data_IF_642452413926
#
_entry.id   IF_642452413926
#
_cell.length_a   1.000
_cell.length_b   1.000
_cell.length_c   1.000
_cell.angle_alpha   90.00
_cell.angle_beta   90.00
_cell.angle_gamma   90.00
#
_symmetry.space_group_name_H-M   'P 1'
#
loop_
_entity.id
_entity.type
_entity.pdbx_description
1 polymer ?
#
# COMPACT_ATOMS: atom_id res chain seq x y z
N UNK A 1 -3.60 -16.13 17.32
CA UNK A 1 -4.62 -16.41 15.78
C UNK A 1 -5.57 -15.04 15.92
N UNK A 2 -5.96 -15.19 14.65
CA UNK A 2 -7.16 -14.50 14.49
C UNK A 2 -8.51 -15.13 14.58
N UNK A 3 -9.65 -14.33 14.64
CA UNK A 3 -11.11 -14.86 15.21
C UNK A 3 -11.31 -15.44 13.54
N UNK A 4 -12.22 -16.09 13.71
CA UNK A 4 -12.71 -16.90 12.56
C UNK A 4 -13.34 -16.06 11.24
N UNK A 5 -13.93 -15.22 12.07
CA UNK A 5 -14.79 -13.50 11.26
C UNK A 5 -13.80 -13.31 10.23
N UNK A 6 -11.95 -13.19 10.46
CA UNK A 6 -11.52 -13.01 9.28
C UNK A 6 -10.49 -13.30 8.18
N UNK A 7 -10.58 -13.85 7.43
CA UNK A 7 -10.17 -14.59 5.91
C UNK A 7 -9.30 -13.94 5.27
N UNK A 8 -8.41 -14.67 4.52
CA UNK A 8 -7.57 -14.57 3.69
C UNK A 8 -6.51 -13.63 4.21
N UNK A 9 -6.04 -13.68 5.52
CA UNK A 9 -5.16 -12.47 6.11
C UNK A 9 -4.24 -13.94 6.74
N UNK A 10 -2.51 -13.01 6.57
CA UNK A 10 -1.65 -13.76 6.53
C UNK A 10 -0.81 -13.55 8.07
N UNK A 11 -0.64 -11.99 8.43
CA UNK A 11 0.60 -11.34 9.39
C UNK A 11 -0.44 -10.62 10.22
N UNK A 12 -1.49 -9.82 9.68
CA UNK A 12 -2.46 -9.08 10.53
C UNK A 12 -3.82 -8.50 10.14
N UNK A 13 -4.37 -7.87 10.66
CA UNK A 13 -5.18 -7.53 10.60
C UNK A 13 -5.52 -5.93 11.77
N UNK A 14 -6.15 -5.03 10.59
CA UNK A 14 -6.29 -3.77 11.16
C UNK A 14 -7.92 -3.46 10.80
N UNK A 15 -8.98 -3.44 11.99
CA UNK A 15 -9.98 -3.54 11.83
C UNK A 15 -10.40 -2.28 12.48
N UNK A 16 -11.01 -1.08 12.06
CA UNK A 16 -11.09 0.13 11.62
C UNK A 16 -12.69 0.70 11.67
N UNK A 17 -12.68 1.20 13.18
CA UNK A 17 -14.40 1.67 13.39
C UNK A 17 -14.20 3.39 13.93
N UNK A 18 -15.16 4.05 12.50
CA UNK A 18 -14.86 5.47 12.47
C UNK A 18 -15.81 5.77 13.64
N UNK A 19 -14.92 6.91 14.33
CA UNK A 19 -15.72 8.05 15.34
C UNK A 19 -17.09 8.39 14.65
N UNK A 20 -18.00 8.25 15.19
CA UNK A 20 -19.30 9.12 15.47
C UNK A 20 -19.12 10.29 15.78
N UNK A 21 -18.65 11.45 15.51
CA UNK A 21 -18.87 12.90 16.33
C UNK A 21 -20.43 13.39 16.99
N UNK A 22 -20.38 14.04 18.23
CA UNK A 22 -21.42 14.16 18.94
C UNK A 22 -22.25 15.47 18.55
N UNK A 23 -21.72 16.36 18.48
CA UNK A 23 -22.01 17.50 17.55
C UNK A 23 -20.88 18.24 17.05
N UNK A 24 -21.33 19.24 16.28
CA UNK A 24 -20.32 19.76 15.29
C UNK A 24 -18.93 20.05 15.76
N UNK A 25 -18.35 19.24 15.07
CA UNK A 25 -17.11 19.25 15.60
C UNK A 25 -16.05 19.86 14.40
N UNK A 26 -14.72 19.91 13.86
CA UNK A 26 -14.03 20.21 12.76
C UNK A 26 -12.66 20.54 13.13
N UNK A 27 -11.35 20.12 12.51
CA UNK A 27 -10.15 20.31 12.51
C UNK A 27 -9.38 20.97 11.36
N UNK A 28 -8.52 21.70 11.25
CA UNK A 28 -7.25 22.02 10.30
C UNK A 28 -6.28 21.78 10.67
N UNK A 29 -5.41 20.96 10.11
CA UNK A 29 -3.72 21.38 10.30
C UNK A 29 -2.81 21.64 8.64
N UNK A 30 -1.77 22.56 9.06
CA UNK A 30 -1.32 22.50 7.86
C UNK A 30 0.55 22.79 8.11
N UNK A 31 1.09 22.05 7.38
CA UNK A 31 2.56 21.91 7.80
C UNK A 31 3.30 21.63 6.45
N UNK A 32 4.65 22.04 6.63
CA UNK A 32 5.33 21.95 5.22
C UNK A 32 5.55 20.41 4.24
N UNK A 33 4.90 19.64 4.90
CA UNK A 33 4.48 18.13 4.64
C UNK A 33 3.04 17.92 4.11
N UNK A 34 2.35 18.87 4.13
CA UNK A 34 0.83 18.93 3.76
C UNK A 34 -0.20 19.96 4.55
N UNK A 35 -1.22 19.53 4.05
CA UNK A 35 -2.55 19.82 4.93
C UNK A 35 -3.19 18.71 5.08
N UNK A 36 -4.14 19.23 6.36
CA UNK A 36 -5.44 18.21 6.24
C UNK A 36 -6.89 19.41 6.83
N UNK A 37 -7.86 18.47 6.62
CA UNK A 37 -9.14 19.33 7.06
C UNK A 37 -10.38 17.94 7.12
N UNK A 38 -10.95 18.08 8.67
CA UNK A 38 -12.07 17.20 8.82
C UNK A 38 -13.26 18.11 9.65
N UNK A 39 -14.27 17.64 9.26
CA UNK A 39 -15.63 18.16 9.64
C UNK A 39 -16.55 17.04 9.86
N UNK A 40 -16.89 16.82 11.65
CA UNK A 40 -18.19 16.05 11.60
C UNK A 40 -19.28 17.15 12.08
N UNK A 41 -20.21 16.54 11.50
CA UNK A 41 -21.62 16.82 12.16
C UNK A 41 -22.62 15.77 12.69
N UNK A 42 -23.14 16.04 13.72
CA UNK A 42 -24.27 15.49 14.21
C UNK A 42 -25.71 15.66 14.69
N UNK A 43 -26.24 14.95 14.44
CA UNK A 43 -28.01 15.20 14.91
C UNK A 43 -28.42 13.98 16.04
N UNK A 44 -30.19 14.34 16.59
CA UNK A 44 -29.95 13.02 16.88
C UNK A 44 -30.17 11.63 16.35
N UNK A 45 -30.25 11.97 15.10
CA UNK A 45 -30.68 10.70 14.09
C UNK A 45 -29.61 9.95 12.66
N UNK A 46 -28.58 11.54 12.78
CA UNK A 46 -27.79 11.33 11.21
C UNK A 46 -26.41 11.56 12.17
N UNK A 47 -25.10 11.10 11.90
CA UNK A 47 -24.08 11.66 11.93
C UNK A 47 -23.49 11.54 10.77
N UNK A 48 -22.76 12.81 10.41
CA UNK A 48 -21.86 12.32 9.02
C UNK A 48 -20.35 13.25 8.94
N UNK A 49 -19.26 12.46 8.49
CA UNK A 49 -18.08 12.81 9.04
C UNK A 49 -17.07 12.72 7.28
N UNK A 50 -16.26 14.10 7.41
CA UNK A 50 -15.81 14.26 6.35
C UNK A 50 -13.84 14.86 6.74
N UNK A 51 -13.40 14.32 5.32
CA UNK A 51 -11.74 14.63 5.53
C UNK A 51 -11.20 14.55 4.56
N UNK A 52 -10.68 15.45 4.39
CA UNK A 52 -9.78 15.75 3.35
C UNK A 52 -8.17 16.07 3.18
N UNK A 53 -7.33 15.17 2.88
CA UNK A 53 -5.66 15.19 3.42
C UNK A 53 -5.34 15.63 1.71
N UNK A 54 -4.04 16.24 2.24
CA UNK A 54 -3.46 16.93 1.13
C UNK A 54 -1.75 16.40 1.70
N UNK A 55 -0.42 15.47 0.91
CA UNK A 55 0.63 15.45 1.63
C UNK A 55 1.38 15.36 0.91
N UNK A 56 2.51 16.07 0.52
CA UNK A 56 3.80 16.23 -0.15
C UNK A 56 5.18 15.79 0.63
N UNK A 57 6.01 14.97 0.90
CA UNK A 57 7.47 14.97 1.08
C UNK A 57 8.50 15.51 0.50
N UNK A 58 8.20 16.38 -0.64
CA UNK A 58 8.82 17.19 -1.97
C UNK A 58 9.84 17.50 -0.86
N UNK A 59 10.03 18.51 -0.06
CA UNK A 59 10.75 19.78 1.00
C UNK A 59 11.63 18.71 1.32
N UNK A 60 11.21 17.59 1.69
CA UNK A 60 12.06 17.08 3.39
C UNK A 60 12.91 16.03 2.30
N UNK A 61 12.21 15.20 1.08
CA UNK A 61 13.55 14.99 0.13
C UNK A 61 14.69 15.42 -0.78
N UNK A 62 14.18 16.87 -0.74
CA UNK A 62 14.76 17.55 -1.22
C UNK A 62 16.00 18.26 -0.57
N UNK A 63 15.98 18.00 1.15
CA UNK A 63 16.98 18.39 2.33
C UNK A 63 18.15 17.31 2.06
N UNK A 64 17.70 16.39 1.66
CA UNK A 64 18.53 14.78 2.11
C UNK A 64 19.55 14.72 0.75
N UNK A 65 20.31 14.27 0.88
CA UNK A 65 21.75 14.12 -0.31
C UNK A 65 21.42 12.85 -0.95
N UNK A 66 20.23 13.18 -1.43
CA UNK A 66 19.58 11.99 -2.84
C UNK A 66 19.93 11.74 -3.99
N UNK A 67 19.83 10.88 -4.41
CA UNK A 67 20.41 10.68 -5.92
C UNK A 67 20.12 11.01 -6.88
N UNK A 68 18.43 12.22 -6.75
CA UNK A 68 17.42 12.01 -7.83
C UNK A 68 16.15 13.01 -6.94
N UNK A 69 15.70 13.88 -8.31
CA UNK A 69 14.83 14.45 -7.36
C UNK A 69 12.85 13.43 -7.34
N UNK A 70 12.54 13.86 -6.08
CA UNK A 70 11.43 12.96 -5.73
C UNK A 70 10.31 13.77 -5.80
N UNK A 71 9.30 14.14 -6.09
CA UNK A 71 8.06 14.75 -6.16
C UNK A 71 7.07 13.71 -5.68
N UNK A 72 6.83 12.80 -4.23
CA UNK A 72 5.44 12.16 -4.18
C UNK A 72 4.48 13.20 -3.62
N UNK A 73 3.03 13.13 -4.58
CA UNK A 73 2.32 14.10 -3.86
C UNK A 73 0.52 13.03 -3.57
N UNK A 74 -0.04 13.01 -2.67
CA UNK A 74 -0.76 12.36 -2.25
C UNK A 74 -1.99 13.02 -1.65
N UNK A 75 -3.24 13.05 -2.29
CA UNK A 75 -4.43 13.64 -2.01
C UNK A 75 -5.54 12.42 -1.58
N UNK A 76 -6.52 12.38 -0.70
CA UNK A 76 -7.43 11.57 -0.34
C UNK A 76 -8.91 12.15 -0.11
N UNK A 77 -9.76 11.89 0.05
CA UNK A 77 -10.98 12.90 0.60
C UNK A 77 -11.63 11.24 1.43
N UNK A 78 -12.33 11.27 2.89
CA UNK A 78 -12.85 10.07 3.38
C UNK A 78 -14.10 10.99 3.64
N UNK A 79 -15.15 9.88 3.53
CA UNK A 79 -16.49 10.58 4.05
C UNK A 79 -17.29 9.16 4.70
N UNK A 80 -17.90 9.47 6.09
CA UNK A 80 -18.86 8.39 6.76
C UNK A 80 -19.97 8.97 6.68
N UNK A 81 -20.43 8.42 6.38
CA UNK A 81 -22.55 8.90 6.90
C UNK A 81 -22.84 7.26 7.77
N UNK A 82 -23.45 8.35 8.93
CA UNK A 82 -24.13 6.82 9.92
C UNK A 82 -25.69 7.70 9.81
N UNK A 83 -26.83 6.84 9.63
CA UNK A 83 -28.22 7.06 9.88
C UNK A 83 -28.58 6.31 10.87
N UNK A 84 -29.54 6.73 11.76
CA UNK A 84 -29.68 5.39 12.48
C UNK A 84 -31.66 6.12 12.87
N UNK A 85 -32.52 5.58 12.04
CA UNK A 85 -33.87 6.42 11.81
C UNK A 85 -34.83 5.84 12.68
N UNK A 86 -34.45 4.33 13.35
CA UNK A 86 -34.69 4.27 14.64
C UNK A 86 -34.19 3.23 15.64
N UNK A 87 -34.66 3.18 16.93
CA UNK A 87 -33.62 2.17 18.00
C UNK A 87 -33.25 0.80 17.10
N UNK A 88 -33.95 0.14 16.14
CA UNK A 88 -33.86 -0.99 15.56
C UNK A 88 -33.12 -1.17 13.96
N UNK A 89 -32.96 0.45 13.09
CA UNK A 89 -32.20 0.32 11.92
C UNK A 89 -30.93 1.70 12.29
N UNK A 90 -29.80 1.33 12.02
CA UNK A 90 -28.23 1.49 11.39
C UNK A 90 -28.37 1.40 10.20
N UNK A 91 -28.17 2.53 9.15
CA UNK A 91 -27.82 2.74 8.27
C UNK A 91 -26.15 3.55 8.11
N UNK A 92 -25.28 2.51 7.25
CA UNK A 92 -24.00 3.58 6.69
C UNK A 92 -23.41 3.43 5.67
N UNK A 93 -22.83 4.82 4.83
CA UNK A 93 -21.83 4.85 3.88
C UNK A 93 -20.74 5.48 4.32
N UNK A 94 -19.32 4.81 3.94
CA UNK A 94 -18.23 5.03 3.26
C UNK A 94 -17.72 5.00 2.81
N UNK A 95 -17.08 6.28 2.01
CA UNK A 95 -16.26 6.77 0.72
C UNK A 95 -15.01 7.10 0.88
N UNK A 96 -14.54 6.78 -0.22
CA UNK A 96 -12.91 7.30 0.00
C UNK A 96 -12.27 7.48 -1.52
N UNK A 97 -11.96 8.44 -1.89
CA UNK A 97 -11.06 8.83 -2.99
C UNK A 97 -9.70 9.06 -3.02
N UNK A 98 -9.24 8.26 -3.66
CA UNK A 98 -7.58 8.88 -3.13
C UNK A 98 -6.57 8.92 -4.48
N UNK A 99 -6.10 9.51 -4.56
CA UNK A 99 -4.60 9.98 -5.79
C UNK A 99 -3.83 9.82 -5.11
N UNK A 100 -2.34 9.21 -5.53
CA UNK A 100 -0.87 9.35 -5.19
C UNK A 100 -0.51 8.91 -6.61
N UNK A 101 0.75 10.22 -6.91
CA UNK A 101 1.62 10.18 -7.58
C UNK A 101 2.90 10.50 -7.39
N UNK A 102 3.45 9.76 -7.95
CA UNK A 102 4.95 9.84 -7.58
C UNK A 102 5.70 10.60 -9.21
N UNK A 103 6.78 11.29 -8.86
CA UNK A 103 7.65 11.44 -10.53
C UNK A 103 9.18 11.76 -9.42
N UNK A 104 9.83 11.27 -10.84
CA UNK A 104 11.20 10.83 -9.94
C UNK A 104 11.91 11.42 -11.23
N UNK A 105 12.90 11.95 -11.06
CA UNK A 105 14.20 12.15 -12.17
C UNK A 105 15.61 12.26 -11.24
N UNK A 106 16.27 10.94 -11.95
CA UNK A 106 17.41 10.48 -11.62
C UNK A 106 18.80 12.05 -11.84
N UNK A 107 19.41 12.19 -11.00
CA UNK A 107 20.42 12.92 -10.80
C UNK A 107 21.70 12.44 -11.42
N UNK A 108 22.78 13.36 -12.10
CA UNK A 108 23.91 12.86 -12.45
C UNK A 108 24.50 12.52 -11.19
N UNK A 109 25.56 11.45 -11.28
CA UNK A 109 26.34 11.58 -10.16
C UNK A 109 27.65 11.48 -10.77
N UNK A 110 28.34 11.70 -9.43
CA UNK A 110 30.15 11.62 -9.50
C UNK A 110 31.11 11.19 -8.48
N UNK A 111 31.96 10.05 -8.40
CA UNK A 111 32.24 9.26 -7.30
C UNK A 111 33.77 9.20 -7.78
N UNK A 112 34.76 9.63 -6.60
CA UNK A 112 35.86 9.66 -6.99
C UNK A 112 36.51 8.41 -5.87
N UNK A 113 37.26 7.62 -6.26
CA UNK A 113 37.68 6.23 -5.28
C UNK A 113 39.16 5.47 -5.40
N UNK A 114 40.06 5.22 -5.03
CA UNK A 114 41.32 4.37 -5.45
C UNK A 114 42.17 4.87 -4.29
N UNK A 115 43.13 4.41 -4.59
CA UNK A 115 44.93 4.95 -3.85
C UNK A 115 45.08 6.62 -4.30
N UNK A 116 45.87 7.19 -3.33
CA UNK A 116 46.60 8.11 -3.76
C UNK A 116 47.65 8.35 -5.43
N UNK A 117 47.82 6.74 -5.55
CA UNK A 117 48.41 6.67 -6.87
C UNK A 117 47.45 6.24 -7.75
N UNK A 118 46.04 5.49 -7.51
CA UNK A 118 45.39 5.37 -8.49
C UNK A 118 43.92 5.48 -8.20
N UNK A 119 43.62 6.92 -8.79
CA UNK A 119 42.65 7.52 -8.53
C UNK A 119 41.84 7.35 -9.63
N UNK A 120 40.39 6.54 -9.51
CA UNK A 120 39.36 6.72 -10.63
C UNK A 120 38.21 7.47 -10.30
N UNK A 121 37.55 7.72 -11.47
CA UNK A 121 36.27 9.13 -11.80
C UNK A 121 35.55 7.88 -11.82
N UNK A 122 34.28 7.62 -11.29
CA UNK A 122 33.00 7.47 -11.58
C UNK A 122 32.04 8.60 -12.35
N UNK A 123 31.85 8.66 -13.30
CA UNK A 123 30.65 9.46 -13.84
C UNK A 123 29.43 8.95 -14.46
N UNK A 124 28.32 9.63 -13.81
CA UNK A 124 26.71 8.86 -14.49
C UNK A 124 26.07 9.85 -14.78
N UNK A 125 26.05 10.41 -16.52
CA UNK A 125 24.94 10.95 -16.63
C UNK A 125 23.77 10.49 -16.48
N UNK A 126 22.44 11.11 -16.25
CA UNK A 126 21.35 10.51 -16.17
C UNK A 126 20.03 11.51 -17.35
N UNK A 127 19.58 10.81 -18.17
CA UNK A 127 17.93 11.36 -18.77
C UNK A 127 16.82 11.14 -18.45
N UNK A 128 15.69 11.32 -18.33
CA UNK A 128 14.20 10.97 -18.70
C UNK A 128 13.84 10.93 -16.92
N UNK A 129 12.48 10.16 -16.88
CA UNK A 129 11.68 10.04 -15.72
C UNK A 129 11.08 9.01 -15.63
N UNK A 130 10.43 8.93 -14.28
CA UNK A 130 9.62 7.96 -13.78
C UNK A 130 8.06 9.01 -13.34
N UNK A 131 7.19 8.54 -14.02
CA UNK A 131 5.75 8.70 -13.38
C UNK A 131 5.07 7.14 -12.81
N UNK A 132 4.52 7.73 -11.68
CA UNK A 132 3.20 6.97 -11.26
C UNK A 132 2.31 7.61 -10.91
N UNK A 133 1.43 6.57 -11.00
CA UNK A 133 0.01 6.98 -10.36
C UNK A 133 -0.91 5.87 -10.29
N UNK A 134 -1.59 6.39 -8.61
CA UNK A 134 -2.29 5.36 -8.23
C UNK A 134 -3.48 6.22 -7.86
N UNK A 135 -5.19 5.94 -8.27
CA UNK A 135 -6.18 6.08 -7.88
C UNK A 135 -6.88 5.21 -7.26
N UNK A 136 -8.00 5.27 -6.43
CA UNK A 136 -8.40 4.47 -5.89
C UNK A 136 -9.99 5.31 -5.71
N UNK A 137 -10.81 4.50 -5.77
CA UNK A 137 -12.06 4.47 -5.62
C UNK A 137 -12.51 3.31 -4.36
N UNK A 138 -13.28 3.70 -3.11
CA UNK A 138 -13.70 2.97 -2.56
C UNK A 138 -14.97 3.34 -1.96
N UNK A 139 -16.02 2.33 -1.63
CA UNK A 139 -17.81 2.74 -1.31
C UNK A 139 -18.07 1.53 -0.73
N UNK A 140 -18.48 1.28 0.71
CA UNK A 140 -19.02 0.58 1.26
C UNK A 140 -20.40 0.86 1.70
N UNK A 141 -21.68 0.36 2.05
CA UNK A 141 -22.86 0.58 2.62
C UNK A 141 -23.17 -0.87 3.20
N UNK A 142 -23.86 -0.34 4.60
CA UNK A 142 -24.49 -1.33 5.16
C UNK A 142 -25.61 -0.71 5.89
N UNK A 143 -26.62 -1.86 6.41
CA UNK A 143 -27.93 -1.70 7.09
C UNK A 143 -27.55 -2.78 8.16
N UNK A 144 -27.38 -2.08 9.60
CA UNK A 144 -28.09 -3.22 10.67
C UNK A 144 -29.27 -3.24 10.94
N UNK A 145 -29.77 -4.48 11.27
CA UNK A 145 -31.24 -4.23 12.04
C UNK A 145 -30.95 -5.22 13.27
N UNK A 146 -31.60 -4.42 14.18
CA UNK A 146 -31.48 -4.84 15.49
C UNK A 146 -32.55 -5.81 16.04
N UNK A 147 -32.86 -6.82 16.01
CA UNK A 147 -34.15 -7.33 16.56
C UNK A 147 -34.56 -7.26 17.58
N UNK A 148 -33.46 -6.86 18.62
CA UNK A 148 -33.78 -6.72 20.13
C UNK A 148 -32.22 -6.33 20.58
N UNK A 149 -31.83 -5.81 21.67
CA UNK A 149 -30.94 -5.65 22.17
C UNK A 149 -29.94 -6.80 22.31
N UNK A 150 -29.73 -8.50 22.39
CA UNK A 150 -28.92 -9.41 22.26
C UNK A 150 -28.80 -9.79 20.86
N UNK A 151 -29.54 -9.60 19.70
CA UNK A 151 -29.82 -9.82 18.45
C UNK A 151 -29.39 -9.05 17.15
N UNK A 152 -28.62 -8.86 16.24
CA UNK A 152 -28.67 -8.16 15.14
C UNK A 152 -28.38 -8.47 13.78
N UNK A 153 -28.73 -8.53 13.10
CA UNK A 153 -28.02 -8.48 11.59
C UNK A 153 -27.72 -7.58 10.96
N UNK A 154 -26.31 -8.11 10.37
CA UNK A 154 -25.63 -6.77 9.56
C UNK A 154 -25.72 -7.45 7.85
N UNK A 155 -26.56 -6.75 6.91
CA UNK A 155 -25.86 -6.77 5.80
C UNK A 155 -24.95 -5.49 5.25
N UNK A 156 -24.21 -5.88 4.65
CA UNK A 156 -22.90 -4.88 3.60
C UNK A 156 -22.66 -5.41 2.36
N UNK A 157 -22.35 -4.40 1.53
CA UNK A 157 -22.08 -4.22 0.44
C UNK A 157 -20.83 -3.31 0.29
N UNK A 158 -19.54 -3.36 -0.57
CA UNK A 158 -18.53 -2.65 -0.69
C UNK A 158 -18.00 -2.77 -2.08
N UNK A 159 -17.62 -1.98 -3.36
CA UNK A 159 -16.94 -1.76 -4.08
C UNK A 159 -15.54 -1.03 -3.88
N UNK A 160 -14.60 -1.56 -4.67
CA UNK A 160 -13.62 -1.46 -4.57
C UNK A 160 -12.61 -1.15 -6.25
N UNK A 161 -12.45 0.07 -6.37
CA UNK A 161 -11.70 0.17 -7.89
C UNK A 161 -9.95 0.75 -7.96
N UNK A 162 -9.02 0.25 -8.42
CA UNK A 162 -7.96 1.14 -8.55
C UNK A 162 -8.04 1.17 -9.69
N UNK A 163 -6.94 2.58 -10.44
CA UNK A 163 -6.02 2.15 -11.62
C UNK A 163 -5.16 2.47 -11.44
N UNK A 164 -3.56 1.44 -11.87
CA UNK A 164 -2.37 2.05 -11.21
C UNK A 164 -1.48 2.15 -12.56
N UNK A 165 -0.40 2.93 -13.06
CA UNK A 165 0.42 2.69 -13.64
C UNK A 165 1.64 3.24 -13.27
N UNK A 166 1.98 2.50 -14.07
CA UNK A 166 4.01 3.25 -13.46
C UNK A 166 4.59 3.23 -14.82
N UNK A 167 5.17 4.40 -15.25
CA UNK A 167 5.93 4.21 -16.57
C UNK A 167 7.22 5.16 -16.28
N UNK A 168 8.41 4.35 -16.97
CA UNK A 168 9.44 5.03 -17.02
C UNK A 168 9.80 4.86 -18.78
N UNK A 169 10.92 5.85 -18.79
CA UNK A 169 11.70 5.78 -19.91
C UNK A 169 13.25 6.95 -18.71
N UNK A 170 14.40 5.89 -19.11
CA UNK A 170 15.63 6.69 -18.42
C UNK A 170 16.48 5.48 -18.91
N UNK A 171 17.35 6.85 -18.95
CA UNK A 171 18.57 6.67 -20.13
C UNK A 171 19.94 6.52 -18.82
N UNK A 172 20.55 5.69 -18.51
CA UNK A 172 22.40 6.27 -18.02
C UNK A 172 23.44 6.38 -18.81
N UNK A 173 23.91 7.00 -18.59
CA UNK A 173 25.56 6.90 -20.23
C UNK A 173 26.54 7.15 -18.61
N UNK A 174 27.46 6.04 -18.71
CA UNK A 174 28.64 6.34 -17.48
C UNK A 174 29.98 6.05 -18.42
N UNK A 175 31.31 6.72 -17.53
CA UNK A 175 32.22 7.05 -17.69
C UNK A 175 33.02 6.71 -16.11
N UNK A 176 34.09 5.52 -16.71
CA UNK A 176 35.18 5.50 -15.89
C UNK A 176 36.31 6.13 -16.27
N UNK A 177 36.74 7.14 -15.62
CA UNK A 177 38.06 7.38 -15.67
C UNK A 177 39.20 7.16 -14.77
N UNK A 178 40.28 6.97 -15.63
CA UNK A 178 41.84 7.20 -14.89
C UNK A 178 41.91 9.07 -14.36
N UNK A 179 42.50 8.63 -13.29
CA UNK A 179 43.06 10.15 -13.27
C UNK A 179 44.94 9.32 -12.38
N UNK A 180 45.27 10.02 -13.55
CA UNK A 180 46.92 10.07 -12.99
C UNK A 180 46.86 11.62 -12.80
N UNK A 181 47.44 11.37 -11.20
CA UNK A 181 48.05 12.51 -10.47
C UNK A 181 49.48 12.24 -10.52
N UNK A 182 49.39 13.13 -11.70
CA UNK A 182 51.08 13.37 -12.02
C UNK A 182 51.77 14.52 -10.73
N UNK A 183 52.83 13.24 -10.63
CA UNK A 183 53.99 13.69 -9.25
C UNK A 183 54.54 14.89 -9.97
N UNK A 184 54.94 16.06 -9.57
CA UNK A 184 55.02 17.03 -9.52
C UNK A 184 56.77 17.05 -9.12
N UNK A 185 57.52 16.72 -9.72
CA UNK A 185 58.89 16.80 -9.39
C UNK A 185 59.53 18.12 -10.62
N UNK A 186 58.97 19.55 -10.28
CA UNK A 186 59.36 20.20 -10.48
C UNK A 186 58.55 21.85 -10.89
N UNK A 187 58.58 23.15 -9.98
CA UNK A 187 57.42 23.87 -9.33
C UNK A 187 57.33 24.83 -11.04
N UNK A 188 56.63 24.21 -12.04
CA UNK A 188 55.80 24.77 -12.93
C UNK A 188 54.70 24.34 -12.79
N UNK A 189 53.75 25.27 -12.27
CA UNK A 189 52.20 24.94 -12.20
C UNK A 189 51.32 24.75 -13.92
N UNK A 190 50.94 24.00 -14.38
CA UNK A 190 49.93 23.44 -15.34
C UNK A 190 49.43 22.34 -14.80
N UNK A 191 48.44 22.59 -13.79
CA UNK A 191 47.63 21.46 -13.28
C UNK A 191 46.42 21.05 -14.64
N UNK A 192 46.89 20.46 -15.88
CA UNK A 192 45.91 19.90 -16.39
C UNK A 192 45.91 18.35 -15.99
N UNK A 193 44.87 17.76 -15.30
CA UNK A 193 44.94 16.67 -14.84
C UNK A 193 44.28 15.44 -15.95
N UNK A 194 45.46 14.99 -16.57
CA UNK A 194 45.20 14.54 -17.43
C UNK A 194 44.27 13.10 -17.15
N UNK A 195 42.67 13.07 -17.31
CA UNK A 195 41.91 12.17 -17.51
C UNK A 195 41.87 10.91 -18.79
N UNK A 196 42.52 9.73 -18.52
CA UNK A 196 42.23 8.86 -19.32
C UNK A 196 40.55 8.10 -19.29
N UNK A 197 39.99 7.94 -20.35
CA UNK A 197 38.36 7.36 -20.07
C UNK A 197 38.84 6.10 -20.47
N UNK A 198 38.69 4.73 -19.57
CA UNK A 198 39.18 3.40 -19.13
C UNK A 198 37.91 2.81 -19.86
N UNK A 199 36.52 3.08 -19.55
CA UNK A 199 35.46 2.31 -20.08
C UNK A 199 34.11 3.88 -19.90
N UNK A 200 33.05 3.17 -21.09
CA UNK A 200 32.59 4.33 -21.24
C UNK A 200 30.90 3.10 -21.65
N UNK A 201 30.10 2.99 -21.26
CA UNK A 201 28.76 2.40 -20.97
C UNK A 201 27.74 3.07 -21.28
N UNK A 202 26.58 2.15 -21.43
CA UNK A 202 25.25 3.11 -21.33
C UNK A 202 24.14 1.96 -20.98
N UNK A 203 22.93 2.25 -20.61
CA UNK A 203 21.71 1.69 -20.61
C UNK A 203 20.47 2.40 -20.84
N UNK A 204 19.62 1.45 -21.19
CA UNK A 204 18.28 2.19 -21.40
C UNK A 204 17.07 1.36 -20.50
N UNK A 205 16.79 2.05 -20.09
CA UNK A 205 15.22 1.45 -19.41
C UNK A 205 14.02 2.14 -19.78
N UNK A 206 13.10 1.12 -20.10
CA UNK A 206 11.63 1.44 -20.72
C UNK A 206 10.30 0.91 -19.92
N UNK A 207 9.56 1.15 -19.08
CA UNK A 207 8.03 0.66 -18.68
C UNK A 207 6.60 1.21 -19.13
N UNK A 208 5.97 0.29 -19.34
CA UNK A 208 4.47 0.95 -19.43
C UNK A 208 3.61 0.07 -18.75
N UNK A 209 3.54 -0.03 -17.27
CA UNK A 209 2.67 -1.09 -16.46
C UNK A 209 1.29 -0.20 -16.17
N UNK A 210 0.35 -0.70 -16.62
CA UNK A 210 -0.80 -0.67 -16.29
C UNK A 210 -1.90 -1.69 -15.59
N UNK A 211 -2.31 -1.29 -14.76
CA UNK A 211 -2.99 -2.31 -13.92
C UNK A 211 -4.55 -1.84 -13.06
N UNK A 212 -5.64 -2.52 -13.17
CA UNK A 212 -6.83 -1.95 -12.93
C UNK A 212 -7.27 -2.97 -12.26
N UNK A 213 -7.69 -2.85 -11.20
CA UNK A 213 -8.60 -3.85 -10.25
C UNK A 213 -9.60 -3.09 -9.68
N UNK A 214 -10.56 -4.55 -9.61
CA UNK A 214 -11.93 -4.15 -9.29
C UNK A 214 -12.43 -5.11 -8.77
N UNK A 215 -12.97 -4.89 -7.41
CA UNK A 215 -13.34 -5.92 -6.41
C UNK A 215 -14.47 -5.08 -5.67
N UNK A 216 -15.64 -6.50 -5.77
CA UNK A 216 -16.97 -6.16 -5.47
C UNK A 216 -17.31 -7.24 -4.10
N UNK A 217 -17.86 -6.85 -2.83
CA UNK A 217 -18.09 -7.60 -1.54
C UNK A 217 -19.16 -7.74 -1.04
N UNK A 218 -20.25 -8.98 -0.57
CA UNK A 218 -21.51 -8.71 -0.22
C UNK A 218 -21.28 -9.70 1.20
N UNK A 219 -21.62 -9.58 2.18
CA UNK A 219 -21.58 -9.93 3.40
C UNK A 219 -23.20 -9.93 3.86
N UNK A 220 -23.43 -10.61 4.91
CA UNK A 220 -23.89 -10.97 5.88
C UNK A 220 -23.36 -11.39 7.32
N UNK A 221 -23.98 -10.78 8.27
CA UNK A 221 -23.15 -11.13 9.70
C UNK A 221 -24.13 -10.97 10.75
N UNK A 222 -24.48 -11.76 11.51
CA UNK A 222 -25.59 -12.07 12.63
C UNK A 222 -24.90 -12.24 13.72
N UNK A 223 -25.37 -11.75 15.27
CA UNK A 223 -24.86 -11.48 15.98
C UNK A 223 -25.49 -12.06 17.14
N UNK A 224 -25.54 -12.58 18.07
CA UNK A 224 -25.98 -13.44 19.04
C UNK A 224 -25.53 -13.23 20.40
N UNK A 225 -26.05 -12.53 21.34
CA UNK A 225 -25.64 -12.72 22.85
C UNK A 225 -26.58 -13.57 23.61
N UNK A 226 -26.15 -14.68 24.33
CA UNK A 226 -26.94 -15.17 24.96
C UNK A 226 -26.06 -15.99 25.86
N UNK A 227 -26.24 -14.66 27.24
CA UNK A 227 -25.77 -14.60 28.91
C UNK A 227 -23.91 -14.58 28.99
N UNK A 228 -23.97 -15.49 28.98
CA UNK A 228 -22.01 -15.58 29.12
C UNK A 228 -21.71 -16.03 27.70
N UNK A 229 -22.14 -16.05 26.65
CA UNK A 229 -22.17 -16.62 24.80
C UNK A 229 -22.09 -15.23 24.04
N UNK A 230 -21.36 -14.91 23.02
CA UNK A 230 -21.26 -14.21 22.32
C UNK A 230 -21.39 -15.26 20.99
N UNK A 231 -22.24 -15.59 20.07
CA UNK A 231 -22.31 -16.43 18.89
C UNK A 231 -22.26 -15.03 17.75
N UNK A 232 -21.11 -15.69 16.43
CA UNK A 232 -21.58 -15.09 15.48
C UNK A 232 -21.07 -15.92 14.64
N UNK A 233 -21.84 -15.08 13.10
CA UNK A 233 -22.24 -15.90 11.60
C UNK A 233 -21.77 -15.01 10.83
N UNK A 234 -21.32 -15.41 9.91
CA UNK A 234 -21.45 -14.33 8.15
C UNK A 234 -21.35 -15.94 7.21
N UNK A 235 -21.45 -15.04 6.29
CA UNK A 235 -21.55 -15.33 4.74
C UNK A 235 -20.79 -14.58 3.64
N UNK A 236 -20.00 -14.39 3.01
CA UNK A 236 -19.19 -13.36 2.35
C UNK A 236 -19.02 -14.25 0.83
N UNK A 237 -20.01 -13.20 -0.30
CA UNK A 237 -19.18 -13.60 -1.86
C UNK A 237 -18.65 -12.30 -2.36
N UNK A 238 -17.49 -12.09 -3.00
CA UNK A 238 -16.37 -11.90 -3.48
C UNK A 238 -16.45 -12.14 -5.03
N UNK A 239 -16.34 -10.78 -5.86
CA UNK A 239 -15.74 -10.88 -7.31
C UNK A 239 -14.38 -10.03 -7.25
N UNK A 240 -13.59 -10.52 -7.70
CA UNK A 240 -12.46 -9.90 -7.76
C UNK A 240 -11.80 -10.18 -9.69
N UNK A 241 -12.13 -8.70 -10.24
CA UNK A 241 -11.24 -8.54 -11.44
C UNK A 241 -10.17 -7.50 -11.71
N UNK A 242 -9.24 -8.07 -12.37
CA UNK A 242 -7.58 -8.02 -12.33
C UNK A 242 -7.29 -7.46 -13.86
N UNK A 243 -7.25 -6.71 -14.52
CA UNK A 243 -6.76 -6.51 -15.65
C UNK A 243 -5.11 -5.82 -15.04
N UNK A 244 -4.13 -6.46 -15.91
CA UNK A 244 -2.93 -6.10 -15.73
C UNK A 244 -2.39 -6.48 -17.84
N UNK A 245 -1.55 -5.34 -17.77
CA UNK A 245 -0.50 -5.07 -19.09
C UNK A 245 0.86 -4.63 -18.53
N UNK A 246 1.81 -5.28 -19.32
CA UNK A 246 3.21 -4.40 -18.86
C UNK A 246 3.70 -4.71 -19.76
N UNK A 247 4.64 -3.87 -20.26
CA UNK A 247 5.69 -3.37 -21.29
C UNK A 247 7.19 -3.19 -20.80
N UNK A 248 7.65 -3.81 -20.74
CA UNK A 248 8.61 -3.52 -20.43
C UNK A 248 10.26 -4.02 -21.57
N UNK A 249 11.32 -2.91 -21.60
CA UNK A 249 12.57 -3.50 -21.80
C UNK A 249 13.80 -2.87 -21.46
N UNK A 250 14.62 -3.11 -21.55
CA UNK A 250 16.25 -2.54 -20.84
C UNK A 250 16.79 -2.97 -22.55
N UNK A 251 18.08 -1.98 -22.43
CA UNK A 251 19.06 -2.11 -23.25
C UNK A 251 20.55 -1.45 -22.72
N UNK A 252 21.53 -2.58 -22.97
CA UNK A 252 22.49 -2.10 -22.05
C UNK A 252 23.89 -1.94 -23.39
N UNK A 253 24.69 -1.39 -23.13
CA UNK A 253 25.90 -1.47 -23.94
C UNK A 253 27.16 -1.94 -22.27
N UNK A 254 27.85 -2.16 -22.11
CA UNK A 254 28.77 -2.86 -20.87
C UNK A 254 29.98 -2.50 -21.08
N UNK A 255 30.71 -1.67 -22.56
CA UNK A 255 31.70 -1.53 -22.90
C UNK A 255 32.81 -2.58 -22.67
N UNK A 256 32.35 -3.82 -22.85
CA UNK A 256 32.75 -5.48 -23.15
C UNK A 256 32.96 -6.09 -21.75
N UNK A 257 32.62 -5.36 -20.39
CA UNK A 257 32.40 -5.98 -19.62
C UNK A 257 31.91 -7.11 -19.29
N UNK A 258 30.18 -6.85 -19.18
CA UNK A 258 29.38 -7.96 -18.61
C UNK A 258 28.68 -8.26 -20.29
N UNK A 259 28.76 -7.79 -21.27
CA UNK A 259 28.42 -8.38 -22.93
C UNK A 259 29.24 -7.67 -23.48
N UNK A 260 29.33 -8.42 -24.74
CA UNK A 260 30.56 -8.19 -25.97
C UNK A 260 30.08 -6.82 -26.31
N UNK A 261 31.24 -6.19 -26.64
CA UNK A 261 30.90 -4.56 -27.08
C UNK A 261 30.61 -4.64 -28.20
N UNK A 262 29.83 -4.27 -29.06
CA UNK A 262 29.15 -3.95 -30.45
C UNK A 262 29.55 -2.37 -31.12
N UNK A 263 29.66 -2.12 -32.15
CA UNK A 263 29.85 -0.72 -32.85
C UNK A 263 28.55 -0.11 -33.66
N UNK A 264 27.63 -1.11 -32.82
CA UNK A 264 26.06 -0.91 -33.49
C UNK A 264 25.12 -0.02 -32.09
N UNK A 265 25.98 0.09 -31.19
CA UNK A 265 25.23 0.77 -29.98
C UNK A 265 24.78 -0.25 -28.60
N UNK A 266 23.32 0.02 -28.01
CA UNK A 266 23.51 -0.78 -27.02
C UNK A 266 22.52 -1.87 -27.42
N UNK A 267 22.67 -3.14 -27.03
CA UNK A 267 21.54 -4.03 -27.10
C UNK A 267 20.76 -4.39 -26.37
N UNK A 268 19.55 -5.53 -26.74
CA UNK A 268 18.46 -5.46 -25.91
C UNK A 268 18.74 -6.76 -24.87
N UNK A 269 18.87 -6.15 -23.80
CA UNK A 269 19.73 -7.32 -22.53
C UNK A 269 18.11 -7.71 -21.86
N UNK A 270 17.08 -7.39 -21.85
CA UNK A 270 15.32 -7.67 -21.30
C UNK A 270 14.10 -7.28 -21.99
N UNK A 271 13.44 -7.82 -22.14
CA UNK A 271 11.98 -7.44 -22.28
C UNK A 271 11.52 -8.23 -21.95
N UNK A 272 9.73 -7.62 -21.29
CA UNK A 272 8.41 -8.26 -20.95
C UNK A 272 7.51 -7.69 -21.38
N UNK A 273 6.84 -8.78 -22.00
CA UNK A 273 5.25 -8.38 -22.64
C UNK A 273 4.51 -9.01 -21.99
N UNK A 274 3.30 -8.66 -20.93
CA UNK A 274 1.75 -9.53 -20.58
C UNK A 274 1.14 -8.23 -20.81
N UNK A 275 -0.02 -9.40 -20.46
CA UNK A 275 -1.50 -8.99 -20.69
C UNK A 275 -1.77 -9.98 -19.69
N UNK A 276 -2.92 -9.68 -18.51
CA UNK A 276 -3.82 -10.97 -18.15
C UNK A 276 -4.84 -9.77 -17.53
N UNK A 277 -5.81 -10.78 -17.86
CA UNK A 277 -6.99 -11.21 -17.02
C UNK A 277 -7.48 -11.54 -16.01
N UNK A 278 -7.94 -11.72 -15.45
CA UNK A 278 -8.58 -12.27 -14.01
C UNK A 278 -10.00 -11.88 -13.44
N UNK A 279 -10.72 -13.09 -13.70
CA UNK A 279 -12.25 -12.76 -12.92
C UNK A 279 -12.43 -13.94 -12.49
N UNK A 280 -12.58 -13.93 -10.85
CA UNK A 280 -12.56 -15.11 -9.84
C UNK A 280 -13.59 -14.65 -8.58
N UNK A 281 -13.86 -15.22 -8.40
CA UNK A 281 -15.29 -15.26 -6.75
C UNK A 281 -14.94 -16.14 -5.69
N UNK A 282 -15.17 -15.68 -5.14
CA UNK A 282 -14.78 -16.15 -3.99
C UNK A 282 -15.80 -16.23 -2.48
N UNK A 283 -16.48 -17.32 -2.03
CA UNK A 283 -17.55 -17.60 -1.24
C UNK A 283 -16.79 -17.72 0.15
N UNK A 284 -17.14 -17.37 1.22
CA UNK A 284 -17.05 -17.43 2.37
C UNK A 284 -17.88 -17.50 3.57
N UNK A 285 -17.84 -18.56 4.53
CA UNK A 285 -18.61 -18.38 5.53
C UNK A 285 -17.86 -18.70 7.23
N UNK A 286 -18.36 -18.46 7.85
CA UNK A 286 -17.86 -18.74 9.49
C UNK A 286 -18.78 -18.32 10.62
N UNK A 287 -18.39 -19.30 11.91
CA UNK A 287 -19.22 -19.67 12.91
C UNK A 287 -18.22 -19.42 14.12
N UNK A 288 -18.50 -18.86 14.89
CA UNK A 288 -17.60 -17.99 16.04
C UNK A 288 -18.57 -17.85 17.38
N UNK A 289 -18.10 -18.42 18.59
CA UNK A 289 -18.34 -18.17 19.52
C UNK A 289 -17.52 -18.14 20.62
N UNK A 290 -17.64 -16.85 21.84
CA UNK A 290 -16.86 -16.46 22.39
C UNK A 290 -17.76 -16.38 23.81
N UNK A 291 -17.01 -17.40 24.61
CA UNK A 291 -17.58 -18.22 25.79
C UNK A 291 -16.89 -17.13 27.20
N UNK A 292 -17.36 -16.50 28.10
CA UNK A 292 -17.26 -15.72 29.10
C UNK A 292 -16.78 -16.14 30.24
N UNK A 293 -16.00 -16.91 31.25
CA UNK A 293 -16.87 -16.69 32.40
C UNK A 293 -15.84 -16.59 33.52
N UNK A 294 -16.27 -16.45 35.30
CA UNK A 294 -15.24 -15.78 35.86
C UNK A 294 -15.60 -17.33 36.78
N UNK A 295 -14.14 -17.34 37.19
CA UNK A 295 -13.36 -18.15 38.22
C UNK A 295 -12.72 -17.22 39.54
N UNK A 296 -12.35 -18.01 40.33
CA UNK A 296 -11.28 -17.23 41.26
C UNK A 296 -10.28 -16.48 40.91
N UNK A 297 -9.47 -17.42 40.03
CA UNK A 297 -8.51 -16.96 39.08
C UNK A 297 -8.19 -15.79 37.89
N UNK A 298 -9.45 -15.73 37.64
CA UNK A 298 -10.21 -14.23 36.56
C UNK A 298 -10.81 -14.53 36.02
N UNK A 299 -10.96 -13.47 35.14
CA UNK A 299 -12.09 -13.93 34.03
C UNK A 299 -11.29 -14.62 32.88
N UNK A 300 -12.06 -15.57 32.50
CA UNK A 300 -11.65 -15.97 30.96
C UNK A 300 -12.74 -16.00 30.43
N UNK A 301 -11.64 -16.00 28.87
CA UNK A 301 -12.55 -15.79 27.52
C UNK A 301 -12.28 -16.31 26.68
N UNK A 302 -12.84 -17.34 26.33
CA UNK A 302 -12.62 -18.40 25.36
C UNK A 302 -13.06 -18.13 23.77
N UNK A 303 -12.79 -18.06 23.11
CA UNK A 303 -13.27 -17.75 21.71
C UNK A 303 -12.80 -18.71 21.08
N UNK A 304 -13.65 -19.83 20.15
CA UNK A 304 -13.52 -20.80 19.22
C UNK A 304 -14.28 -20.51 18.09
N UNK A 305 -14.02 -20.72 16.70
CA UNK A 305 -14.79 -20.97 15.94
C UNK A 305 -14.30 -21.73 13.75
N UNK A 306 -15.32 -21.66 13.47
CA UNK A 306 -14.45 -22.35 12.02
C UNK A 306 -14.60 -21.14 11.00
N UNK A 307 -14.00 -21.56 10.14
CA UNK A 307 -14.04 -20.81 8.57
C UNK A 307 -14.12 -21.62 7.37
N UNK A 308 -14.46 -21.45 7.11
CA UNK A 308 -14.70 -22.33 5.11
C UNK A 308 -14.71 -21.02 3.92
N UNK A 309 -13.64 -21.51 3.45
CA UNK A 309 -13.76 -20.70 1.99
C UNK A 309 -13.68 -21.38 0.76
N UNK A 310 -13.78 -21.08 -0.19
CA UNK A 310 -13.83 -21.53 -1.94
C UNK A 310 -13.70 -20.52 -2.67
N UNK A 311 -12.58 -20.64 -3.34
CA UNK A 311 -12.10 -20.22 -4.79
C UNK A 311 -12.51 -20.57 -5.78
N UNK A 312 -13.22 -20.09 -6.92
CA UNK A 312 -13.48 -20.71 -8.05
C UNK A 312 -12.35 -20.82 -9.27
N UNK A 313 -11.31 -19.89 -8.77
CA UNK A 313 -9.68 -19.78 -9.28
C UNK A 313 -9.25 -21.34 -9.50
N UNK A 314 -8.98 -21.59 -8.39
CA UNK A 314 -8.03 -22.96 -8.24
C UNK A 314 -9.02 -24.10 -8.27
N UNK A 315 -10.53 -24.05 -7.57
CA UNK A 315 -11.73 -24.74 -7.27
C UNK A 315 -11.13 -25.36 -6.13
N UNK A 316 -10.62 -24.80 -5.12
CA UNK A 316 -10.09 -24.92 -4.08
C UNK A 316 -11.43 -24.63 -2.67
N UNK A 317 -11.55 -25.94 -2.14
CA UNK A 317 -12.25 -25.29 -0.75
C UNK A 317 -11.48 -25.59 0.75
N UNK A 318 -11.14 -24.45 1.47
CA UNK A 318 -10.56 -24.45 2.65
C UNK A 318 -10.91 -24.52 4.03
N UNK A 319 -10.84 -25.64 4.76
CA UNK A 319 -11.44 -25.26 6.19
C UNK A 319 -10.68 -25.41 7.76
N UNK A 320 -10.96 -24.09 7.88
CA UNK A 320 -10.11 -23.11 9.09
C UNK A 320 -10.43 -23.47 10.52
N UNK A 321 -10.21 -24.27 11.57
CA UNK A 321 -10.61 -24.04 12.97
C UNK A 321 -10.15 -23.18 13.54
N UNK A 322 -10.77 -22.37 14.38
CA UNK A 322 -9.45 -21.47 15.26
C UNK A 322 -9.90 -21.26 16.81
N UNK A 323 -8.92 -21.32 17.54
CA UNK A 323 -9.45 -21.31 19.37
C UNK A 323 -8.60 -20.15 19.95
N UNK A 324 -8.77 -19.38 21.06
CA UNK A 324 -7.75 -18.83 21.28
C UNK A 324 -8.53 -18.72 22.93
N UNK A 325 -7.61 -18.80 23.80
CA UNK A 325 -8.17 -18.54 25.55
C UNK A 325 -6.97 -17.49 25.57
N UNK A 326 -8.29 -16.27 26.65
CA UNK A 326 -7.68 -15.30 27.30
C UNK A 326 -7.71 -15.29 28.62
N UNK A 327 -7.06 -14.80 29.62
CA UNK A 327 -7.14 -14.85 31.32
C UNK A 327 -6.81 -13.46 31.37
N UNK A 328 -7.94 -12.54 31.82
CA UNK A 328 -7.41 -11.57 32.82
C UNK A 328 -7.51 -12.30 34.65
N UNK A 329 -6.01 -12.04 35.05
CA UNK A 329 -6.18 -12.39 36.32
C UNK A 329 -7.18 -11.63 37.32
N UNK A 330 -7.30 -12.61 38.47
CA UNK A 330 -7.97 -11.90 39.61
C UNK A 330 -6.71 -11.49 40.59
N UNK A 331 -6.18 -10.05 40.48
CA UNK A 331 -4.80 -9.97 41.49
C UNK A 331 -5.91 -9.37 42.53
N UNK A 332 -5.81 -10.14 43.92
CA UNK A 332 -6.14 -9.31 45.29
C UNK A 332 -5.24 -7.79 45.21
N UNK A 333 -5.53 -6.91 45.35
CA UNK A 333 -4.88 -5.62 45.62
C UNK A 333 -5.01 -5.79 46.96
N UNK A 334 -3.45 -5.69 47.79
CA UNK A 334 -3.42 -5.83 48.99
C UNK A 334 -3.50 -4.36 49.14
#
# INVERSE_FOLDING_TARGET
GYEAKYGDKMSSVLDITYKKPERLEGSASVSLLGASAYVGIATKKLTWTNGIRYKTNQYLLGTLDTKGEYDPRYIDYQTYLNWTPSKRWEVGVIGNISENRYNFQPEDRYTRFGTLSNVREFKVYFEGQEKDLFRTLFGTAYATYRLNEQNSLTLQASAFHTKEQETYDITGQYWLNSLDSGTQVDGTTNEEETSETIGVGTYMEHARNYLTAEVQSYSITGRHRLKSHSLQWGAEFKRERIKDRMREWEMRDSAGYSMPQTSEGPELFYTLRSRNETDSKRYGFYLQDTYRFRSTAGLFTLTAGIRGSYWDWNKEFIFSPRASLALIPAFNEK
#
